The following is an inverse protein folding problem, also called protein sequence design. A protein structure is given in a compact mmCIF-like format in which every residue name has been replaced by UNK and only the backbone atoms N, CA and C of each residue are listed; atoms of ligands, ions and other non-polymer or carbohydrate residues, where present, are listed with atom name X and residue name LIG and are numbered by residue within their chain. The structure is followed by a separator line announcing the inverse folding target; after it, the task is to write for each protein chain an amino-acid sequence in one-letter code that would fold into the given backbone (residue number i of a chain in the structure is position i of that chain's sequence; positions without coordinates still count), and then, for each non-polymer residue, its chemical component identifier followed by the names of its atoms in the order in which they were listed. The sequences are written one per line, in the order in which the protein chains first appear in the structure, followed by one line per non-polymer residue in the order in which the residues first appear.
data_IF_776456898596
#
_entry.id   IF_776456898596
#
_cell.length_a   1.000
_cell.length_b   1.000
_cell.length_c   1.000
_cell.angle_alpha   90.00
_cell.angle_beta   90.00
_cell.angle_gamma   90.00
#
_symmetry.space_group_name_H-M   'P 1'
#
loop_
_entity.id
_entity.type
_entity.pdbx_description
1 polymer ?
#
# COMPACT_ATOMS: atom_id res chain seq x y z
N UNK A 1 -8.85 -10.10 13.56
CA UNK A 1 -8.17 -10.28 12.54
C UNK A 1 -7.65 -8.53 12.22
N UNK A 2 -5.91 -8.58 12.26
CA UNK A 2 -5.91 -7.45 10.97
C UNK A 2 -6.05 -7.45 9.80
N UNK A 3 -7.30 -6.15 9.10
CA UNK A 3 -7.48 -6.69 7.65
C UNK A 3 -5.94 -6.11 6.76
N UNK A 4 -5.36 -6.92 5.69
CA UNK A 4 -4.40 -6.13 5.21
C UNK A 4 -4.83 -5.92 3.81
N UNK A 5 -4.08 -4.74 2.95
CA UNK A 5 -4.48 -4.13 2.09
C UNK A 5 -3.12 -3.90 1.52
N UNK A 6 -2.90 -4.43 -0.32
CA UNK A 6 -1.88 -4.63 -1.06
C UNK A 6 -2.55 -3.39 -1.46
N UNK A 7 -1.30 -2.69 -2.33
CA UNK A 7 -1.48 -1.29 -3.22
C UNK A 7 -0.98 -1.95 -4.38
N UNK A 8 -1.22 -1.91 -5.27
CA UNK A 8 -0.39 -2.32 -6.56
C UNK A 8 -1.07 -1.40 -8.12
N UNK A 9 0.11 -0.86 -8.60
CA UNK A 9 0.01 -0.09 -9.73
C UNK A 9 1.04 -0.45 -10.58
N UNK A 10 1.03 -0.47 -12.05
CA UNK A 10 2.05 -0.42 -13.04
C UNK A 10 3.16 0.68 -13.30
N UNK A 11 2.69 1.93 -12.83
CA UNK A 11 3.37 2.98 -12.39
C UNK A 11 3.70 3.34 -11.38
N UNK A 12 4.77 3.80 -10.66
CA UNK A 12 5.15 4.38 -9.29
C UNK A 12 4.53 5.39 -8.97
N UNK A 13 4.62 6.49 -9.57
CA UNK A 13 3.78 7.29 -9.11
C UNK A 13 2.45 7.26 -8.43
N UNK A 14 1.62 6.75 -9.39
CA UNK A 14 0.41 6.17 -9.28
C UNK A 14 0.02 5.42 -8.09
N UNK A 15 1.21 4.50 -8.16
CA UNK A 15 1.09 3.91 -6.28
C UNK A 15 1.42 4.44 -5.51
N UNK A 16 2.14 5.29 -5.27
CA UNK A 16 2.75 6.39 -4.31
C UNK A 16 1.18 7.22 -3.91
N UNK A 17 0.69 7.85 -4.63
CA UNK A 17 -0.70 8.26 -4.65
C UNK A 17 -1.94 7.37 -3.91
N UNK A 18 -1.79 5.99 -4.19
CA UNK A 18 -2.65 5.29 -3.83
C UNK A 18 -2.62 4.84 -2.38
N UNK A 19 -1.31 4.89 -1.98
CA UNK A 19 -0.31 4.78 -0.90
C UNK A 19 -0.50 5.78 0.15
N UNK A 20 -0.68 7.26 -0.14
CA UNK A 20 -0.46 8.07 0.88
C UNK A 20 -2.64 8.07 1.06
N UNK A 21 -3.70 7.57 0.11
CA UNK A 21 -4.52 7.77 0.77
C UNK A 21 -4.87 6.08 1.38
N UNK A 22 -4.27 5.43 1.32
CA UNK A 22 -4.27 4.26 2.13
C UNK A 22 -3.71 4.37 3.73
N UNK A 23 -3.09 5.56 3.90
CA UNK A 23 -2.52 6.09 5.03
C UNK A 23 -3.34 6.76 5.51
N UNK A 24 -4.01 7.87 4.96
CA UNK A 24 -5.35 8.70 4.92
C UNK A 24 -6.24 7.79 5.73
N UNK A 25 -6.76 6.44 5.24
CA UNK A 25 -7.77 5.81 5.76
C UNK A 25 -7.26 4.92 6.78
N UNK A 26 -6.01 5.21 7.55
CA UNK A 26 -5.96 4.77 8.74
C UNK A 26 -5.01 3.22 9.01
N UNK A 27 -4.87 3.09 7.35
CA UNK A 27 -4.00 1.71 7.18
C UNK A 27 -2.41 2.45 7.90
N UNK A 28 -1.49 1.23 8.16
CA UNK A 28 0.10 1.44 8.68
C UNK A 28 0.96 0.48 7.65
N UNK A 29 1.88 1.31 6.88
CA UNK A 29 2.95 0.36 5.98
C UNK A 29 3.23 -0.60 6.56
N UNK A 30 3.68 -2.06 5.98
CA UNK A 30 4.25 -2.64 6.66
C UNK A 30 5.71 -3.21 5.37
N UNK A 31 4.88 -3.12 4.79
CA UNK A 31 5.89 -3.39 3.15
C UNK A 31 6.08 -1.94 2.48
N UNK A 32 7.07 -1.41 1.93
CA UNK A 32 7.20 -0.45 1.47
C UNK A 32 7.20 -0.47 -0.08
N UNK A 33 7.11 0.43 -0.83
CA UNK A 33 6.54 0.35 -2.57
C UNK A 33 8.01 -0.40 -2.89
N UNK A 34 7.73 -1.43 -3.71
CA UNK A 34 8.89 -2.21 -4.85
C UNK A 34 8.10 -2.79 -5.75
N UNK A 35 9.42 -3.10 -6.57
CA UNK A 35 8.63 -3.41 -8.17
C UNK A 35 8.73 -5.20 -7.94
N UNK A 36 7.72 -5.47 -8.34
CA UNK A 36 7.70 -6.75 -8.54
C UNK A 36 7.09 -7.44 -10.00
N UNK A 37 7.90 -7.75 -10.39
CA UNK A 37 7.94 -8.55 -12.22
C UNK A 37 7.68 -6.90 -12.98
N UNK A 38 6.19 -6.71 -13.52
CA UNK A 38 6.22 -5.39 -13.73
C UNK A 38 5.09 -4.07 -13.63
N UNK A 39 4.92 -4.50 -11.92
CA UNK A 39 4.21 -3.40 -11.29
C UNK A 39 5.01 -2.97 -9.77
N UNK A 40 4.45 -2.28 -9.11
CA UNK A 40 4.31 -1.94 -7.86
C UNK A 40 3.49 -2.22 -6.98
N UNK A 41 4.12 -2.34 -5.96
CA UNK A 41 3.56 -2.67 -4.93
C UNK A 41 3.75 -2.47 -3.63
N UNK A 42 2.56 -2.23 -2.86
CA UNK A 42 3.05 -1.66 -1.38
C UNK A 42 2.08 -2.63 -0.57
N UNK A 43 2.04 -2.73 0.82
CA UNK A 43 1.78 -3.48 1.56
C UNK A 43 1.36 -3.14 2.84
N UNK A 44 -0.42 -2.90 3.20
CA UNK A 44 -0.41 -2.34 4.53
C UNK A 44 -1.33 -2.72 5.83
N UNK A 45 -1.48 -2.77 7.13
CA UNK A 45 -2.18 -3.30 7.73
C UNK A 45 -3.20 -2.15 8.76
N UNK A 46 -4.42 -2.60 8.89
CA UNK A 46 -5.40 -1.79 9.31
C UNK A 46 -4.75 -1.80 10.37
N UNK A 47 -4.81 -0.59 11.52
CA UNK A 47 -4.75 -0.34 12.74
C UNK A 47 -6.24 -0.83 13.75
N UNK A 48 -6.59 -2.15 14.09
CA UNK A 48 -7.12 -1.93 14.82
C UNK A 48 -6.88 -0.76 16.54
N UNK A 49 -7.73 0.15 16.29
CA UNK A 49 -7.54 0.68 17.41
C UNK A 49 -8.72 0.32 18.88
#
# INVERSE_FOLDING_TARGET
MQAISRVRHPDKYQCVLRCIEKENEGFECISPIQLVSDYWEAVYVKKLS
#
